data_IF_926521579901
#
_entry.id   IF_926521579901
#
_cell.length_a   1.000
_cell.length_b   1.000
_cell.length_c   1.000
_cell.angle_alpha   90.00
_cell.angle_beta   90.00
_cell.angle_gamma   90.00
#
_symmetry.space_group_name_H-M   'P 1'
#
loop_
_entity.id
_entity.type
_entity.pdbx_description
1 polymer ?
#
# COMPACT_ATOMS: atom_id res chain seq x y z
N UNK A 1 1.76 -0.39 20.78
CA UNK A 1 2.85 -0.03 21.73
C UNK A 1 2.38 0.39 22.90
N UNK A 2 2.66 -0.23 24.43
CA UNK A 2 3.83 -1.01 23.86
C UNK A 2 3.74 -2.45 23.63
N UNK A 3 4.60 -3.58 23.19
CA UNK A 3 3.64 -5.07 22.90
C UNK A 3 3.21 -5.75 23.99
N UNK A 4 1.77 -6.23 23.83
CA UNK A 4 1.26 -7.23 24.69
C UNK A 4 1.58 -8.23 25.32
N UNK A 5 2.20 -8.69 24.59
CA UNK A 5 3.38 -10.32 24.82
C UNK A 5 4.84 -9.76 25.82
N UNK A 6 5.33 -8.68 25.45
CA UNK A 6 6.76 -8.39 26.53
C UNK A 6 6.29 -7.53 27.84
N UNK A 7 6.53 -8.39 28.53
CA UNK A 7 6.63 -8.30 29.82
C UNK A 7 7.42 -6.94 30.20
N UNK A 8 7.77 -6.88 31.41
CA UNK A 8 9.01 -5.86 32.23
C UNK A 8 10.00 -5.97 32.06
N UNK A 9 10.29 -7.43 32.26
CA UNK A 9 11.89 -8.26 32.45
C UNK A 9 12.09 -8.25 31.19
N UNK A 10 11.55 -8.42 30.09
CA UNK A 10 11.88 -8.72 28.76
C UNK A 10 12.13 -7.35 28.07
N UNK A 11 11.13 -6.15 28.16
CA UNK A 11 11.55 -5.45 27.83
C UNK A 11 12.40 -4.52 28.20
N UNK A 12 12.85 -5.09 29.53
CA UNK A 12 14.08 -4.43 30.38
C UNK A 12 15.77 -4.90 29.46
N UNK A 13 15.12 -6.54 29.29
CA UNK A 13 16.69 -7.36 28.79
C UNK A 13 16.83 -6.74 27.24
N UNK A 14 15.82 -6.58 26.07
CA UNK A 14 15.98 -6.19 24.97
C UNK A 14 15.85 -4.58 24.78
N UNK A 15 15.81 -3.88 25.83
CA UNK A 15 16.05 -2.67 25.60
C UNK A 15 17.01 -2.46 26.18
N UNK A 16 18.00 -3.05 26.90
CA UNK A 16 19.52 -3.40 27.14
C UNK A 16 20.56 -3.77 26.21
N UNK A 17 19.87 -4.83 25.07
CA UNK A 17 20.59 -5.31 24.11
C UNK A 17 20.55 -4.29 23.25
N UNK A 18 19.60 -3.45 22.64
CA UNK A 18 19.58 -2.36 21.61
C UNK A 18 20.49 -0.80 22.37
N UNK A 19 20.30 -0.59 23.44
CA UNK A 19 21.06 0.32 23.95
C UNK A 19 22.73 -0.32 23.49
N UNK A 20 22.90 -1.18 24.00
CA UNK A 20 24.68 -1.58 23.67
C UNK A 20 24.99 -2.14 22.44
N UNK A 21 24.03 -2.57 21.83
CA UNK A 21 24.28 -2.34 19.93
C UNK A 21 24.54 -0.87 19.37
N UNK A 22 23.30 -0.03 19.82
CA UNK A 22 23.58 1.69 19.37
C UNK A 22 24.72 2.47 20.04
N UNK A 23 25.15 1.58 21.16
CA UNK A 23 26.59 2.51 21.52
C UNK A 23 27.85 1.61 21.11
N UNK A 24 27.68 0.34 20.83
CA UNK A 24 28.95 -0.28 20.10
C UNK A 24 29.31 0.36 18.52
N UNK A 25 27.97 0.84 18.17
CA UNK A 25 27.93 1.10 16.63
C UNK A 25 28.61 2.95 16.13
N UNK A 26 28.35 3.53 18.04
CA UNK A 26 28.95 4.94 17.81
C UNK A 26 27.40 5.63 16.75
N UNK A 27 26.09 4.97 17.10
CA UNK A 27 25.07 5.53 16.44
C UNK A 27 25.00 6.68 17.10
N UNK A 28 24.26 7.88 16.19
CA UNK A 28 24.00 9.13 16.82
C UNK A 28 22.16 9.25 15.82
N UNK A 29 21.93 9.90 16.84
CA UNK A 29 20.42 10.39 16.11
C UNK A 29 19.26 9.02 16.53
N UNK A 30 17.96 9.00 16.49
CA UNK A 30 16.67 8.10 16.41
C UNK A 30 16.94 6.97 15.71
N UNK A 31 17.07 5.69 15.77
CA UNK A 31 16.79 4.39 15.10
C UNK A 31 16.13 3.35 15.70
N UNK A 32 16.14 2.31 15.13
CA UNK A 32 14.83 1.33 15.79
C UNK A 32 16.23 -0.01 15.53
N UNK A 33 16.08 -1.16 16.54
CA UNK A 33 16.88 -2.28 16.50
C UNK A 33 15.33 -3.12 16.54
N UNK A 34 15.43 -3.80 15.59
CA UNK A 34 14.61 -4.75 15.11
C UNK A 34 14.69 -6.21 15.98
N UNK A 35 13.84 -7.07 16.76
CA UNK A 35 14.16 -8.65 17.46
C UNK A 35 12.70 -8.81 16.81
N UNK A 36 13.33 -10.53 16.66
CA UNK A 36 12.17 -11.78 16.47
C UNK A 36 12.32 -12.08 18.11
N UNK A 37 10.63 -12.37 18.78
CA UNK A 37 10.59 -13.08 19.78
C UNK A 37 9.99 -14.45 19.70
N UNK A 38 10.43 -15.17 20.72
CA UNK A 38 9.60 -16.84 20.57
C UNK A 38 8.89 -16.81 21.52
N UNK A 39 7.83 -17.87 21.73
CA UNK A 39 7.00 -18.07 22.71
C UNK A 39 7.26 -18.41 23.82
N UNK A 40 9.23 -18.66 24.13
CA UNK A 40 9.75 -18.82 25.46
C UNK A 40 10.00 -17.63 25.98
N UNK A 41 10.37 -16.51 25.74
CA UNK A 41 10.50 -15.77 25.56
C UNK A 41 11.90 -15.43 25.47
N UNK A 42 12.82 -16.08 24.25
CA UNK A 42 13.99 -16.06 23.81
C UNK A 42 14.00 -14.82 23.17
N UNK A 43 15.19 -13.91 22.64
CA UNK A 43 14.94 -13.12 21.79
C UNK A 43 15.93 -12.57 20.75
N UNK A 44 16.09 -12.66 19.10
CA UNK A 44 16.84 -13.03 18.15
C UNK A 44 17.04 -11.33 17.87
N UNK A 45 18.26 -10.56 17.64
CA UNK A 45 18.19 -9.34 16.78
C UNK A 45 18.56 -9.83 15.21
N UNK A 46 17.57 -9.03 14.42
CA UNK A 46 16.99 -9.10 12.83
C UNK A 46 18.21 -8.43 12.64
N UNK A 47 18.32 -6.74 12.70
CA UNK A 47 18.61 -5.62 11.66
C UNK A 47 18.77 -4.27 13.04
N UNK A 48 19.31 -3.44 12.56
CA UNK A 48 19.21 -2.06 12.91
C UNK A 48 19.21 -1.26 11.90
N UNK A 49 17.67 -0.61 11.68
CA UNK A 49 17.24 0.19 10.70
C UNK A 49 17.50 1.76 11.08
N UNK A 50 19.09 2.48 10.29
CA UNK A 50 19.61 3.69 10.93
C UNK A 50 18.47 4.75 10.50
N UNK A 51 17.34 5.19 10.32
CA UNK A 51 16.52 6.23 10.31
C UNK A 51 15.16 6.15 10.84
N UNK A 52 14.61 7.42 11.02
CA UNK A 52 13.10 7.28 11.34
C UNK A 52 12.16 6.17 11.02
N UNK A 53 11.49 5.18 11.83
CA UNK A 53 10.76 4.59 11.41
C UNK A 53 9.35 4.60 11.03
N UNK A 54 8.88 4.86 9.80
CA UNK A 54 7.47 5.36 9.53
C UNK A 54 6.06 4.95 11.36
N UNK A 55 6.23 4.03 11.53
CA UNK A 55 5.64 3.47 13.12
C UNK A 55 6.28 4.47 14.66
N UNK A 56 6.68 5.02 13.98
CA UNK A 56 7.45 6.04 15.14
C UNK A 56 6.73 6.77 15.87
N UNK A 57 5.12 7.01 15.56
CA UNK A 57 4.30 7.89 16.07
C UNK A 57 3.96 6.82 17.19
N UNK A 58 3.83 5.78 17.49
CA UNK A 58 3.27 5.02 18.75
C UNK A 58 3.81 4.79 19.65
N UNK A 59 5.31 5.44 19.20
CA UNK A 59 5.93 5.67 20.54
C UNK A 59 5.87 7.38 21.00
N UNK A 60 5.58 8.27 19.66
CA UNK A 60 5.47 9.38 20.31
C UNK A 60 3.92 9.74 20.85
N UNK A 61 3.34 8.50 20.90
CA UNK A 61 1.67 8.95 21.70
C UNK A 61 1.46 8.47 22.75
N UNK A 62 2.75 7.63 23.56
CA UNK A 62 2.76 6.62 24.42
C UNK A 62 4.02 7.84 25.33
N UNK A 63 4.95 7.77 24.81
CA UNK A 63 5.82 8.79 25.90
C UNK A 63 5.58 10.42 25.57
N UNK A 64 4.73 10.66 24.66
CA UNK A 64 4.66 12.17 25.06
C UNK A 64 6.03 13.10 23.75
N UNK A 65 6.41 12.60 22.82
CA UNK A 65 7.88 12.72 22.62
C UNK A 65 7.18 13.20 20.74
N UNK A 66 8.26 14.29 20.46
CA UNK A 66 8.71 14.42 19.27
C UNK A 66 9.80 13.82 19.29
N UNK A 67 10.03 12.90 18.53
CA UNK A 67 11.44 12.66 17.69
C UNK A 67 11.81 13.35 16.88
N UNK A 68 11.37 13.79 16.12
CA UNK A 68 11.92 14.78 14.91
C UNK A 68 12.29 15.49 15.08
N UNK A 69 11.77 16.50 16.42
CA UNK A 69 12.19 17.80 17.15
C UNK A 69 13.37 17.15 17.37
N UNK A 70 13.47 16.09 18.53
CA UNK A 70 14.73 15.68 18.74
C UNK A 70 15.77 14.90 17.69
N UNK A 71 15.70 14.72 16.91
CA UNK A 71 16.27 14.07 15.78
C UNK A 71 17.23 15.51 15.26
N UNK A 72 16.65 16.58 14.99
CA UNK A 72 17.15 17.96 14.40
C UNK A 72 17.74 18.46 15.53
N UNK A 73 17.62 18.63 16.74
CA UNK A 73 18.15 19.04 18.22
C UNK A 73 19.95 18.14 18.27
N UNK A 74 19.64 16.68 18.02
CA UNK A 74 20.75 15.64 18.22
C UNK A 74 21.46 16.08 16.74
N UNK A 75 20.99 16.80 15.61
CA UNK A 75 22.04 16.67 14.60
C UNK A 75 22.51 18.30 14.23
N UNK A 76 22.11 18.87 15.34
CA UNK A 76 23.04 20.16 15.94
C UNK A 76 23.62 20.02 16.76
N UNK A 77 24.09 19.14 17.65
CA UNK A 77 24.96 18.87 18.47
C UNK A 77 24.48 18.91 19.98
N UNK A 78 22.92 19.30 19.87
CA UNK A 78 22.39 19.62 21.38
C UNK A 78 22.61 18.10 22.07
N UNK A 79 22.31 18.25 23.45
CA UNK A 79 22.19 16.80 24.67
C UNK A 79 20.64 17.07 24.38
N UNK A 80 19.76 15.98 24.09
CA UNK A 80 18.55 15.74 24.97
C UNK A 80 18.63 14.59 26.17
N UNK A 81 17.54 15.43 27.07
CA UNK A 81 17.54 14.76 28.22
C UNK A 81 16.06 13.65 28.12
N UNK A 82 15.98 12.65 28.35
CA UNK A 82 15.15 11.39 27.65
C UNK A 82 14.19 11.22 29.68
N UNK A 83 15.42 11.36 30.53
CA UNK A 83 14.97 11.10 32.10
C UNK A 83 13.50 11.09 32.37
N UNK A 84 12.73 12.19 32.03
CA UNK A 84 11.66 12.54 32.63
C UNK A 84 10.66 12.14 31.83
N UNK A 85 10.95 11.16 30.70
CA UNK A 85 10.18 10.33 29.40
C UNK A 85 9.56 9.21 30.68
N UNK A 86 8.10 9.14 30.00
CA UNK A 86 7.27 8.05 30.96
C UNK A 86 6.61 7.65 29.94
N UNK A 87 6.34 6.20 29.69
CA UNK A 87 5.38 5.85 28.55
C UNK A 87 4.02 5.53 29.35
N UNK A 88 2.96 5.69 28.75
CA UNK A 88 1.72 5.21 29.61
C UNK A 88 0.81 5.26 28.44
N UNK A 89 -0.05 3.92 28.78
CA UNK A 89 -1.46 3.77 28.36
C UNK A 89 -0.71 3.12 26.52
N UNK A 90 -1.89 3.36 25.75
CA UNK A 90 -1.42 2.16 24.58
C UNK A 90 -1.44 2.90 23.53
N UNK A 91 -0.78 2.79 22.48
CA UNK A 91 -1.59 3.39 20.89
C UNK A 91 -0.85 2.05 19.85
N UNK A 92 -1.69 2.40 19.02
CA UNK A 92 -2.55 1.51 17.43
C UNK A 92 -1.91 2.54 16.82
N UNK A 93 -1.13 2.20 15.19
CA UNK A 93 -1.46 2.50 14.07
C UNK A 93 -1.97 1.83 13.27
N UNK A 94 -2.83 2.29 11.87
CA UNK A 94 -3.00 1.72 10.57
C UNK A 94 -2.18 2.39 9.54
N UNK A 95 -1.48 1.84 8.79
CA UNK A 95 -1.24 2.56 8.07
C UNK A 95 -2.04 2.36 6.51
N UNK A 96 -2.99 3.65 6.19
CA UNK A 96 -3.87 3.61 5.08
C UNK A 96 -2.91 3.39 3.67
N UNK A 97 -3.48 2.62 3.46
CA UNK A 97 -2.64 2.37 1.74
C UNK A 97 -3.85 2.65 0.56
N UNK A 98 -3.64 2.93 -0.39
CA UNK A 98 -4.66 2.55 -1.85
C UNK A 98 -3.93 1.17 -2.50
N UNK A 99 -4.41 0.36 -1.73
CA UNK A 99 -4.38 -0.95 -2.14
C UNK A 99 -5.72 -2.07 -1.77
N UNK A 100 -6.34 -2.63 -2.65
CA UNK A 100 -7.40 -3.78 -2.58
C UNK A 100 -7.61 -4.80 -1.77
N UNK A 101 -7.26 -5.11 -0.84
CA UNK A 101 -7.27 -6.52 0.24
C UNK A 101 -7.85 -7.49 -0.30
N UNK A 102 -9.33 -7.57 -0.90
CA UNK A 102 -10.27 -8.43 -1.35
C UNK A 102 -9.24 -9.28 -2.71
N UNK A 103 -8.37 -8.00 -3.56
CA UNK A 103 -7.44 -8.37 -4.47
C UNK A 103 -6.16 -8.76 -4.45
N UNK A 104 -5.74 -9.35 -3.40
CA UNK A 104 -4.23 -9.55 -3.01
C UNK A 104 -3.48 -8.67 -2.84
N UNK A 105 -4.43 -7.42 -2.30
CA UNK A 105 -3.84 -6.20 -1.78
C UNK A 105 -2.99 -5.10 -3.32
N UNK A 106 -3.39 -5.35 -4.59
CA UNK A 106 -3.42 -4.90 -5.77
C UNK A 106 -3.34 -3.40 -5.30
N UNK A 107 -2.12 -2.76 -5.48
CA UNK A 107 -2.25 -1.27 -5.89
C UNK A 107 -3.20 -0.47 -6.54
N UNK A 108 -4.60 0.19 -6.14
CA UNK A 108 -4.96 0.95 -6.85
C UNK A 108 -4.75 2.83 -6.72
N UNK A 109 -3.88 3.35 -7.94
CA UNK A 109 -3.53 4.54 -8.00
C UNK A 109 -4.46 5.19 -8.46
N UNK A 110 -4.34 6.49 -8.27
CA UNK A 110 -6.02 7.49 -8.43
C UNK A 110 -6.18 8.47 -8.17
N UNK A 111 -7.17 9.03 -8.23
CA UNK A 111 -7.42 10.40 -7.94
C UNK A 111 -8.55 10.28 -6.58
N UNK A 112 -8.58 10.86 -5.72
CA UNK A 112 -9.40 10.65 -4.39
C UNK A 112 -10.55 11.77 -4.49
N UNK A 113 -11.55 11.03 -4.67
CA UNK A 113 -12.83 11.73 -5.00
C UNK A 113 -13.38 12.46 -3.66
N UNK A 114 -13.66 11.98 -2.73
CA UNK A 114 -13.72 12.03 -1.49
C UNK A 114 -12.31 12.11 -0.11
N UNK A 115 -12.22 13.06 1.02
CA UNK A 115 -11.46 12.58 1.84
C UNK A 115 -11.84 13.20 2.72
N UNK A 116 -12.22 12.53 4.08
CA UNK A 116 -12.32 12.88 5.39
C UNK A 116 -11.75 12.05 6.82
N UNK A 117 -10.92 13.10 6.92
CA UNK A 117 -9.84 11.95 8.36
C UNK A 117 -10.87 11.87 9.71
N UNK A 118 -10.57 11.49 9.93
CA UNK A 118 -11.15 10.91 11.68
C UNK A 118 -10.94 12.25 12.44
N UNK A 119 -11.56 12.57 13.77
CA UNK A 119 -10.97 13.42 14.96
C UNK A 119 -11.38 12.85 15.91
N UNK A 120 -10.80 14.04 17.09
CA UNK A 120 -11.03 13.97 18.58
C UNK A 120 -10.10 13.12 19.06
N UNK A 121 -9.98 13.42 20.68
CA UNK A 121 -9.29 13.30 21.53
C UNK A 121 -8.50 11.82 21.27
N UNK A 122 -6.87 11.99 21.58
CA UNK A 122 -6.23 10.42 21.25
C UNK A 122 -6.70 10.11 19.79
N UNK A 123 -6.75 10.89 18.84
CA UNK A 123 -6.43 10.61 17.45
C UNK A 123 -5.86 11.41 16.28
N UNK A 124 -4.77 11.29 16.29
CA UNK A 124 -3.54 11.62 15.39
C UNK A 124 -3.86 11.04 13.62
N UNK A 125 -3.78 11.65 12.77
CA UNK A 125 -3.90 11.55 11.47
C UNK A 125 -2.46 12.02 10.85
N UNK A 126 -1.36 11.41 10.17
CA UNK A 126 -0.05 12.12 9.73
C UNK A 126 -0.50 11.91 8.12
N UNK A 127 -1.36 12.39 6.94
CA UNK A 127 -1.54 12.10 5.72
C UNK A 127 -0.91 13.02 5.28
N UNK A 128 -0.35 12.45 3.63
CA UNK A 128 0.17 13.18 2.35
C UNK A 128 -0.69 13.76 1.38
N UNK A 129 -1.92 14.08 1.44
CA UNK A 129 -2.56 13.60 0.82
C UNK A 129 -3.98 14.44 1.16
N UNK A 130 -5.08 15.12 -0.15
CA UNK A 130 -6.13 15.69 0.64
C UNK A 130 -7.27 15.23 -0.79
N UNK A 131 -8.24 15.61 -0.85
CA UNK A 131 -9.39 15.62 -2.28
C UNK A 131 -8.92 16.10 -2.82
N UNK A 132 -9.91 15.34 -3.55
CA UNK A 132 -8.96 15.65 -5.22
C UNK A 132 -7.17 15.45 -6.26
N UNK A 133 -6.66 15.07 -4.20
CA UNK A 133 -4.92 15.04 -5.15
C UNK A 133 -4.91 13.34 -5.57
N UNK A 134 -4.48 12.99 -6.32
CA UNK A 134 -3.58 11.45 -7.12
C UNK A 134 -2.74 10.67 -6.37
N UNK A 135 -2.79 9.89 -6.01
CA UNK A 135 -2.04 9.42 -5.60
C UNK A 135 -1.67 8.40 -6.54
N UNK A 136 0.11 8.91 -6.62
CA UNK A 136 0.78 8.19 -8.22
C UNK A 136 1.24 6.80 -7.81
N UNK A 137 1.19 5.99 -9.26
CA UNK A 137 1.44 5.09 -9.11
C UNK A 137 3.07 4.70 -8.91
N UNK A 138 3.72 5.94 -9.12
CA UNK A 138 5.17 6.09 -8.80
C UNK A 138 6.05 5.97 -7.62
N UNK A 139 4.71 6.09 -6.79
CA UNK A 139 5.12 5.88 -5.21
C UNK A 139 4.94 5.08 -4.26
N UNK A 140 5.28 4.89 -3.26
CA UNK A 140 4.37 3.77 -2.04
C UNK A 140 2.70 4.28 -1.98
N UNK A 141 2.27 3.41 -1.78
CA UNK A 141 0.52 3.24 -2.13
C UNK A 141 0.31 3.98 -1.02
N UNK A 142 1.05 4.25 0.21
CA UNK A 142 0.58 4.41 1.88
C UNK A 142 0.63 6.11 1.33
N UNK A 143 -0.50 6.50 2.24
CA UNK A 143 -1.04 8.01 2.09
C UNK A 143 -1.34 8.76 3.64
N UNK A 144 -1.60 7.90 4.01
CA UNK A 144 -1.86 8.46 5.41
C UNK A 144 -1.58 7.25 6.56
N UNK A 145 -1.29 7.31 7.77
CA UNK A 145 -1.11 6.74 8.76
C UNK A 145 -2.22 7.16 9.92
N UNK A 146 -3.07 6.35 10.26
CA UNK A 146 -3.98 6.68 11.34
C UNK A 146 -3.65 6.40 12.80
N UNK A 147 -3.61 7.26 13.56
CA UNK A 147 -2.81 6.57 14.92
C UNK A 147 -4.01 7.00 16.08
N UNK A 148 -4.13 6.22 16.96
CA UNK A 148 -4.74 6.27 18.02
C UNK A 148 -3.95 5.63 19.40
N UNK A 149 -4.45 6.46 20.43
CA UNK A 149 -4.33 6.15 22.03
C UNK A 149 -4.94 5.86 22.82
N UNK A 150 -5.17 5.24 24.10
CA UNK A 150 -5.83 5.24 24.65
C UNK A 150 -5.24 4.33 26.38
N UNK A 151 -6.42 4.68 27.79
CA UNK A 151 -5.55 4.25 28.64
C UNK A 151 -4.74 2.79 28.64
N UNK A 152 -5.64 1.75 28.04
CA UNK A 152 -4.92 0.45 28.04
C UNK A 152 -5.39 0.04 26.22
N UNK A 153 -4.80 -0.80 25.87
CA UNK A 153 -4.94 -1.50 24.72
C UNK A 153 -6.28 -1.71 24.36
N UNK A 154 -7.19 -2.03 25.14
CA UNK A 154 -8.22 -2.36 24.33
C UNK A 154 -9.55 -0.78 23.95
N UNK A 155 -9.02 0.03 24.86
CA UNK A 155 -9.42 1.39 24.88
C UNK A 155 -8.89 1.71 23.49
N UNK A 156 -7.41 1.60 23.17
CA UNK A 156 -7.19 1.92 21.77
C UNK A 156 -7.76 1.37 20.59
N UNK A 157 -7.75 0.14 20.38
CA UNK A 157 -8.38 -1.07 20.06
C UNK A 157 -10.04 -0.33 19.69
N UNK A 158 -10.83 -0.22 20.40
CA UNK A 158 -11.97 0.27 20.58
C UNK A 158 -11.98 2.19 19.54
N UNK A 159 -11.00 2.28 20.03
CA UNK A 159 -10.92 4.05 19.63
C UNK A 159 -10.56 3.88 17.90
N UNK A 160 -9.57 3.01 17.65
CA UNK A 160 -9.31 2.99 16.40
C UNK A 160 -10.38 2.90 15.51
N UNK A 161 -11.56 1.36 15.90
CA UNK A 161 -12.22 1.13 15.17
C UNK A 161 -13.09 2.39 15.24
N UNK A 162 -13.74 2.96 15.74
CA UNK A 162 -14.39 4.60 15.27
C UNK A 162 -13.78 5.07 14.60
N UNK A 163 -12.33 5.17 14.84
CA UNK A 163 -12.10 6.35 13.85
C UNK A 163 -11.52 5.64 12.41
N UNK A 164 -11.55 4.47 12.23
CA UNK A 164 -11.14 3.98 10.92
C UNK A 164 -13.11 3.55 10.48
N UNK A 165 -14.00 3.56 10.86
CA UNK A 165 -15.12 3.83 10.29
C UNK A 165 -15.77 5.38 10.18
N UNK A 166 -15.49 6.40 10.97
CA UNK A 166 -15.40 7.57 10.32
C UNK A 166 -14.18 8.32 9.24
N UNK A 167 -13.36 7.58 9.05
CA UNK A 167 -12.30 7.81 8.19
C UNK A 167 -13.21 7.39 6.64
N UNK A 168 -13.82 8.38 6.14
CA UNK A 168 -14.00 8.48 4.44
C UNK A 168 -12.90 8.81 3.74
N UNK A 169 -12.96 7.31 2.67
CA UNK A 169 -11.60 7.78 1.12
C UNK A 169 -12.47 7.49 0.40
N UNK A 170 -12.72 8.07 -0.85
CA UNK A 170 -13.11 7.45 -2.44
C UNK A 170 -12.45 7.77 -3.22
N UNK A 171 -12.88 7.41 -4.33
CA UNK A 171 -11.80 7.32 -5.83
C UNK A 171 -10.62 6.31 -5.88
N UNK A 172 -9.84 5.58 -4.69
CA UNK A 172 -9.33 4.73 -4.59
C UNK A 172 -9.87 3.31 -3.78
N UNK A 173 -9.22 2.57 -3.68
CA UNK A 173 -9.39 1.43 -3.02
C UNK A 173 -8.10 1.84 -1.68
N UNK A 174 -8.88 1.13 -0.64
CA UNK A 174 -7.84 1.28 0.51
C UNK A 174 -7.77 0.08 1.68
N UNK A 175 -6.86 0.15 2.34
CA UNK A 175 -6.94 -1.32 3.66
C UNK A 175 -7.67 -0.33 4.60
N UNK A 176 -8.97 0.27 4.65
CA UNK A 176 -9.31 0.45 5.94
C UNK A 176 -10.55 -0.83 6.21
N UNK A 177 -11.10 -1.75 5.11
CA UNK A 177 -11.59 -2.75 5.44
C UNK A 177 -11.26 -3.64 6.22
N UNK A 178 -9.54 -3.75 5.88
CA UNK A 178 -8.73 -4.94 6.32
C UNK A 178 -8.04 -4.40 7.99
N UNK A 179 -7.68 -3.37 8.29
CA UNK A 179 -8.05 -2.83 9.18
C UNK A 179 -9.05 -3.08 10.44
N UNK A 180 -10.17 -2.84 9.72
CA UNK A 180 -11.13 -3.22 10.81
C UNK A 180 -11.49 -4.34 10.97
N UNK A 181 -11.16 -5.39 10.06
CA UNK A 181 -11.48 -7.06 10.42
C UNK A 181 -10.42 -7.17 11.11
N UNK A 182 -8.94 -7.24 10.79
CA UNK A 182 -7.88 -7.49 11.76
C UNK A 182 -8.44 -7.10 13.48
N UNK A 183 -8.94 -5.53 13.31
CA UNK A 183 -8.76 -5.13 14.74
C UNK A 183 -10.19 -5.84 15.87
N UNK A 184 -10.80 -6.98 14.82
CA UNK A 184 -12.21 -7.57 15.41
C UNK A 184 -12.10 -9.04 15.78
N UNK A 185 -11.04 -9.66 15.12
CA UNK A 185 -10.42 -10.66 15.23
C UNK A 185 -10.10 -11.22 16.48
N UNK A 186 -10.00 -12.29 17.15
CA UNK A 186 -10.03 -12.86 18.84
C UNK A 186 -8.26 -12.77 18.74
N UNK A 187 -7.47 -13.17 17.39
CA UNK A 187 -6.03 -13.37 17.57
C UNK A 187 -5.39 -11.60 17.61
N UNK A 188 -5.82 -11.18 17.23
CA UNK A 188 -5.93 -9.38 17.79
C UNK A 188 -5.98 -8.75 18.84
N UNK A 189 -7.31 -8.89 19.37
CA UNK A 189 -7.61 -8.83 21.14
C UNK A 189 -7.07 -9.26 21.86
N UNK A 190 -6.50 -10.63 21.66
CA UNK A 190 -5.63 -11.21 22.53
C UNK A 190 -4.50 -11.58 22.66
N UNK A 191 -3.58 -10.95 21.93
CA UNK A 191 -2.07 -10.73 21.12
C UNK A 191 -1.15 -11.73 21.02
N UNK A 192 -2.42 -13.16 20.39
CA UNK A 192 -2.03 -14.01 20.29
C UNK A 192 -1.28 -14.40 18.71
N UNK A 193 -1.36 -13.32 17.88
CA UNK A 193 -1.03 -13.32 16.20
C UNK A 193 0.55 -13.54 16.13
N UNK A 194 1.08 -14.07 15.43
CA UNK A 194 2.14 -14.15 14.88
C UNK A 194 3.03 -13.54 13.63
N UNK A 195 3.74 -13.33 12.91
CA UNK A 195 4.46 -12.76 12.22
C UNK A 195 3.71 -13.37 10.57
N UNK A 196 3.51 -14.70 10.24
CA UNK A 196 2.71 -14.92 9.37
C UNK A 196 1.37 -15.46 9.46
N UNK A 197 0.67 -15.51 10.88
CA UNK A 197 -0.77 -15.08 11.17
C UNK A 197 -1.95 -14.45 9.81
N UNK A 198 -1.45 -13.26 9.23
CA UNK A 198 -2.17 -12.30 8.30
C UNK A 198 -2.51 -13.38 7.19
N UNK A 199 -1.66 -13.94 6.23
CA UNK A 199 -1.42 -14.33 5.03
C UNK A 199 -2.59 -15.79 5.34
N UNK A 200 -2.21 -16.72 6.33
CA UNK A 200 -3.68 -17.47 7.09
C UNK A 200 -4.80 -17.14 7.43
N UNK A 201 -4.78 -16.18 8.01
CA UNK A 201 -6.10 -15.98 8.26
C UNK A 201 -7.14 -15.07 7.27
N UNK A 202 -6.07 -14.74 6.25
CA UNK A 202 -6.84 -13.85 4.58
C UNK A 202 -7.73 -15.06 4.26
N UNK A 203 -7.24 -16.19 3.69
CA UNK A 203 -7.53 -17.31 3.39
C UNK A 203 -9.01 -18.24 3.86
N UNK A 204 -9.91 -17.09 3.16
CA UNK A 204 -11.31 -16.90 3.25
C UNK A 204 -11.59 -15.99 4.29
N UNK A 205 -11.33 -14.90 4.20
CA UNK A 205 -11.84 -14.19 5.38
C UNK A 205 -12.72 -13.78 4.26
N UNK A 206 -13.87 -12.30 4.71
CA UNK A 206 -14.61 -11.76 4.03
C UNK A 206 -14.56 -10.24 4.92
N UNK A 207 -13.98 -9.60 4.38
CA UNK A 207 -13.72 -8.10 4.83
C UNK A 207 -15.01 -7.32 4.54
N UNK A 208 -15.36 -6.02 5.48
CA UNK A 208 -16.18 -5.34 6.06
C UNK A 208 -16.50 -4.14 4.87
N UNK A 209 -17.43 -3.63 4.15
CA UNK A 209 -17.29 -3.10 3.22
C UNK A 209 -16.72 -2.91 1.94
N UNK A 210 -16.87 -4.25 1.53
CA UNK A 210 -16.19 -4.61 -0.04
C UNK A 210 -17.64 -5.14 -0.18
N UNK A 211 -18.28 -3.71 -1.27
CA UNK A 211 -19.54 -4.15 -1.95
C UNK A 211 -18.24 -5.19 -3.29
N UNK A 212 -19.29 -6.32 -3.84
CA UNK A 212 -18.68 -7.34 -4.62
C UNK A 212 -18.41 -5.69 -6.08
N UNK A 213 -16.93 -5.94 -6.17
CA UNK A 213 -16.76 -5.00 -7.35
C UNK A 213 -17.93 -5.14 -8.43
N UNK A 214 -18.42 -3.86 -8.79
CA UNK A 214 -19.50 -4.15 -10.21
C UNK A 214 -18.19 -4.10 -11.10
N UNK A 215 -18.94 -5.28 -11.95
CA UNK A 215 -18.56 -6.09 -13.06
C UNK A 215 -17.45 -4.75 -13.91
N UNK A 216 -16.02 -4.60 -14.13
CA UNK A 216 -15.57 -4.03 -14.61
C UNK A 216 -16.35 -3.34 -15.52
N UNK A 217 -16.56 -1.65 -15.16
CA UNK A 217 -17.25 -1.37 -16.63
C UNK A 217 -16.42 -1.69 -17.91
N UNK A 218 -16.59 -1.98 -18.93
CA UNK A 218 -16.09 -1.79 -20.28
C UNK A 218 -14.98 -0.86 -20.39
N UNK A 219 -13.59 -1.24 -20.65
CA UNK A 219 -13.03 -0.27 -20.91
C UNK A 219 -13.36 0.77 -21.75
N UNK A 220 -13.38 1.98 -21.44
CA UNK A 220 -14.21 2.87 -22.38
C UNK A 220 -13.07 3.10 -23.43
N UNK A 221 -13.15 2.39 -25.11
CA UNK A 221 -12.33 2.66 -25.65
C UNK A 221 -12.45 4.06 -26.00
N UNK A 222 -11.05 4.87 -26.37
CA UNK A 222 -10.64 6.20 -26.42
C UNK A 222 -11.17 6.49 -27.83
N UNK A 223 -12.09 7.10 -28.04
CA UNK A 223 -12.22 7.37 -29.26
C UNK A 223 -11.48 8.28 -30.03
N UNK A 224 -10.89 8.18 -30.85
CA UNK A 224 -9.70 9.21 -31.20
C UNK A 224 -10.73 9.94 -31.62
N UNK A 225 -10.21 11.74 -31.81
CA UNK A 225 -10.59 12.81 -32.54
C UNK A 225 -9.88 12.74 -34.23
N UNK A 226 -10.48 12.83 -35.27
CA UNK A 226 -9.90 12.75 -36.39
C UNK A 226 -10.13 14.38 -36.63
N UNK A 227 -8.91 15.07 -36.74
CA UNK A 227 -8.09 16.24 -37.19
C UNK A 227 -7.81 16.24 -38.70
N UNK A 228 -8.19 17.52 -39.37
CA UNK A 228 -7.19 17.84 -40.95
C UNK A 228 -5.86 18.62 -40.22
N UNK A 229 -4.91 18.48 -40.49
CA UNK A 229 -3.87 19.09 -40.26
C UNK A 229 -3.49 19.68 -41.47
N UNK A 230 -2.94 21.12 -41.75
CA UNK A 230 -2.60 21.07 -42.87
C UNK A 230 -1.17 22.01 -42.84
N UNK A 231 0.43 20.77 -43.82
CA UNK A 231 1.22 20.97 -43.24
C UNK A 231 1.65 21.02 -45.36
N UNK A 232 2.47 22.60 -45.14
CA UNK A 232 3.17 22.85 -46.52
C UNK A 232 1.65 22.56 -47.66
N UNK A 233 0.57 23.45 -47.32
CA UNK A 233 0.01 23.86 -47.96
C UNK A 233 -1.36 22.09 -49.05
N UNK A 234 -0.59 21.00 -48.16
CA UNK A 234 -1.17 19.84 -48.00
C UNK A 234 -1.96 19.84 -46.71
N UNK A 235 -3.32 18.92 -46.75
CA UNK A 235 -4.36 18.73 -45.47
C UNK A 235 -4.49 16.92 -45.33
N UNK A 236 -3.37 16.67 -44.27
CA UNK A 236 -3.31 15.47 -43.90
C UNK A 236 -4.32 15.12 -42.61
N UNK A 237 -5.39 14.02 -42.67
CA UNK A 237 -5.93 13.95 -41.84
C UNK A 237 -5.32 13.12 -40.46
N UNK A 238 -5.09 13.24 -39.40
CA UNK A 238 -4.58 12.95 -38.14
C UNK A 238 -5.66 12.41 -37.21
N UNK A 239 -5.43 11.23 -36.71
CA UNK A 239 -5.77 11.03 -35.57
C UNK A 239 -4.99 10.86 -33.78
N UNK A 240 -5.64 11.78 -32.90
CA UNK A 240 -5.13 11.99 -32.06
C UNK A 240 -6.31 11.06 -30.27
N UNK A 241 -5.33 10.28 -29.92
CA UNK A 241 -5.81 9.88 -28.75
C UNK A 241 -5.35 10.47 -27.68
N UNK A 242 -6.45 11.37 -26.90
CA UNK A 242 -5.92 11.91 -25.74
C UNK A 242 -6.89 11.31 -24.69
N UNK A 243 -5.87 11.16 -23.53
CA UNK A 243 -6.25 11.08 -22.60
C UNK A 243 -7.41 12.27 -21.24
N UNK A 244 -7.31 13.26 -22.13
CA UNK A 244 -8.24 13.96 -21.05
C UNK A 244 -9.27 15.11 -21.75
N UNK A 245 -10.32 14.36 -21.95
CA UNK A 245 -11.74 14.73 -22.47
C UNK A 245 -12.98 14.00 -21.27
N UNK A 246 -12.72 14.57 -20.41
CA UNK A 246 -14.27 13.97 -19.26
C UNK A 246 -15.17 15.19 -20.01
N UNK A 247 -15.98 15.33 -20.97
CA UNK A 247 -17.44 15.38 -21.17
C UNK A 247 -17.85 15.77 -22.29
N UNK A 248 -18.76 14.85 -22.85
CA UNK A 248 -19.42 14.13 -24.17
C UNK A 248 -19.91 15.72 -24.58
N UNK A 249 -20.33 16.30 -25.62
CA UNK A 249 -21.63 16.76 -26.37
C UNK A 249 -22.68 15.64 -27.07
N UNK A 250 -23.85 16.00 -27.13
CA UNK A 250 -25.02 14.77 -27.51
C UNK A 250 -24.99 15.18 -29.01
N UNK A 251 -25.77 14.28 -29.60
CA UNK A 251 -26.46 13.70 -30.89
C UNK A 251 -25.86 13.97 -32.13
N UNK A 252 -26.29 13.26 -33.45
CA UNK A 252 -27.48 12.24 -33.96
C UNK A 252 -27.58 11.20 -34.31
N UNK A 253 -28.62 10.73 -34.73
CA UNK A 253 -29.12 9.36 -34.55
C UNK A 253 -27.90 8.23 -36.00
N UNK A 254 -27.82 6.97 -36.36
CA UNK A 254 -28.44 6.03 -37.51
C UNK A 254 -27.34 5.60 -38.34
N UNK A 255 -27.09 4.38 -38.30
CA UNK A 255 -26.79 3.28 -39.19
C UNK A 255 -25.46 2.67 -39.72
N UNK A 256 -25.38 1.43 -39.58
CA UNK A 256 -24.75 0.26 -40.10
C UNK A 256 -23.45 -0.44 -39.14
N UNK A 257 -23.62 -1.50 -39.19
CA UNK A 257 -22.81 -2.46 -38.41
C UNK A 257 -21.17 -2.75 -39.49
N UNK A 258 -20.18 -3.02 -38.43
CA UNK A 258 -19.21 -3.28 -38.80
C UNK A 258 -18.22 -4.44 -38.09
N UNK A 259 -18.65 -5.81 -37.85
CA UNK A 259 -17.87 -6.58 -37.11
C UNK A 259 -15.90 -6.31 -37.84
N UNK A 260 -15.51 -6.24 -36.54
CA UNK A 260 -13.86 -5.89 -36.75
C UNK A 260 -13.35 -6.96 -35.92
N UNK A 261 -12.33 -7.97 -36.25
CA UNK A 261 -11.67 -8.81 -35.47
C UNK A 261 -11.07 -8.39 -34.47
N UNK A 262 -10.43 -9.32 -33.27
CA UNK A 262 -9.38 -10.26 -32.83
C UNK A 262 -9.03 -8.20 -31.93
N UNK A 263 -9.62 -8.51 -30.76
CA UNK A 263 -8.94 -7.66 -29.69
C UNK A 263 -7.73 -8.07 -29.10
N UNK A 264 -6.60 -7.91 -29.36
CA UNK A 264 -5.26 -8.28 -28.49
C UNK A 264 -5.80 -7.43 -27.13
N UNK A 265 -5.03 -8.07 -26.34
CA UNK A 265 -5.49 -7.62 -24.94
C UNK A 265 -3.64 -7.57 -24.36
N UNK A 266 -2.79 -6.20 -24.48
CA UNK A 266 -1.78 -5.99 -23.50
C UNK A 266 -1.86 -5.63 -22.22
N UNK A 267 -0.76 -6.65 -21.34
CA UNK A 267 -0.50 -7.04 -20.00
C UNK A 267 0.75 -6.11 -19.99
N UNK A 268 0.57 -4.63 -19.01
CA UNK A 268 1.48 -3.82 -18.65
C UNK A 268 2.16 -4.20 -17.54
N UNK A 269 3.44 -3.58 -17.19
CA UNK A 269 3.86 -3.77 -16.11
C UNK A 269 3.43 -2.63 -15.02
N UNK A 270 2.42 -2.84 -14.24
CA UNK A 270 1.44 -1.84 -12.90
C UNK A 270 2.62 -0.85 -12.50
N UNK A 271 3.83 -0.84 -12.14
CA UNK A 271 4.70 -0.62 -11.34
C UNK A 271 5.90 -1.06 -11.92
N UNK A 272 7.75 -0.33 -11.23
CA UNK A 272 8.43 -0.61 -12.08
C UNK A 272 9.64 -1.08 -10.99
N UNK A 273 9.64 -2.32 -12.16
CA UNK A 273 10.30 -3.59 -10.32
C UNK A 273 11.51 -4.38 -11.42
N UNK A 274 11.92 -5.70 -10.87
CA UNK A 274 12.69 -6.30 -11.59
C UNK A 274 11.73 -7.76 -11.72
N UNK A 275 11.76 -8.12 -12.67
CA UNK A 275 11.31 -9.88 -13.04
C UNK A 275 11.90 -10.89 -11.84
N UNK A 276 11.56 -11.57 -11.09
CA UNK A 276 12.07 -12.48 -10.90
C UNK A 276 11.77 -13.64 -11.54
N UNK A 277 10.81 -13.78 -12.22
CA UNK A 277 10.47 -15.67 -12.53
C UNK A 277 9.03 -14.89 -13.31
N UNK A 278 8.97 -15.29 -14.81
CA UNK A 278 7.94 -16.04 -15.59
C UNK A 278 7.44 -17.30 -15.73
N UNK A 279 5.87 -17.31 -15.69
CA UNK A 279 5.66 -18.59 -15.27
C UNK A 279 4.62 -18.71 -16.35
N UNK A 280 4.80 -17.88 -17.59
CA UNK A 280 4.14 -18.98 -18.79
C UNK A 280 4.85 -18.67 -19.84
N UNK A 281 4.68 -19.51 -21.38
CA UNK A 281 5.20 -19.38 -22.18
C UNK A 281 4.83 -18.99 -23.37
N UNK A 282 5.30 -18.53 -24.47
CA UNK A 282 4.82 -17.94 -25.72
C UNK A 282 3.84 -19.17 -26.40
N UNK A 283 2.91 -19.13 -27.17
CA UNK A 283 1.95 -19.77 -27.76
C UNK A 283 1.02 -20.59 -26.71
N UNK A 284 1.50 -20.21 -24.91
CA UNK A 284 0.37 -21.09 -24.19
C UNK A 284 -0.83 -20.51 -23.94
N UNK A 285 -2.04 -21.39 -23.63
CA UNK A 285 -3.42 -20.53 -23.25
C UNK A 285 -3.18 -20.55 -21.92
N UNK A 286 -3.91 -19.95 -21.95
CA UNK A 286 -4.17 -19.02 -20.06
C UNK A 286 -5.57 -18.78 -19.74
N UNK A 287 -6.04 -18.79 -18.63
CA UNK A 287 -7.62 -18.17 -17.85
C UNK A 287 -6.93 -16.87 -17.01
N UNK A 288 -8.17 -16.21 -17.05
CA UNK A 288 -8.78 -15.11 -16.13
C UNK A 288 -7.86 -15.40 -15.08
N UNK A 289 -7.14 -14.60 -14.51
CA UNK A 289 -6.51 -14.83 -12.89
C UNK A 289 -4.98 -15.52 -12.67
N UNK A 290 -4.95 -16.13 -13.74
CA UNK A 290 -3.81 -16.90 -14.52
C UNK A 290 -1.97 -15.90 -14.24
N UNK A 291 -1.09 -16.25 -12.96
CA UNK A 291 -0.24 -15.53 -12.90
C UNK A 291 0.68 -15.65 -14.08
N UNK A 292 0.82 -14.47 -14.84
CA UNK A 292 2.15 -14.21 -16.00
C UNK A 292 3.36 -14.40 -15.16
N UNK A 293 4.21 -13.55 -14.58
CA UNK A 293 5.43 -13.37 -13.97
C UNK A 293 5.00 -12.39 -12.44
N UNK A 294 6.28 -12.68 -11.37
CA UNK A 294 6.21 -12.68 -10.21
C UNK A 294 7.70 -11.48 -10.03
N UNK A 295 7.32 -10.01 -10.30
CA UNK A 295 7.99 -9.19 -9.85
C UNK A 295 7.82 -8.26 -8.63
N UNK A 296 9.30 -8.17 -8.44
CA UNK A 296 9.83 -7.78 -7.35
C UNK A 296 10.05 -6.10 -7.57
N UNK A 297 8.84 -5.57 -6.79
CA UNK A 297 9.51 -4.19 -6.08
C UNK A 297 9.49 -3.84 -4.83
N UNK A 298 9.95 -2.83 -4.49
CA UNK A 298 10.00 -1.90 -2.74
C UNK A 298 10.11 -3.49 -2.08
N UNK A 299 10.92 -4.42 -2.04
CA UNK A 299 11.27 -5.48 -1.34
C UNK A 299 10.47 -6.51 -1.37
N UNK A 300 9.32 -6.09 -1.87
CA UNK A 300 7.95 -7.06 -2.12
C UNK A 300 8.00 -7.67 -3.07
N UNK A 301 6.98 -8.98 -4.04
CA UNK A 301 6.90 -9.93 -4.91
C UNK A 301 5.43 -9.84 -5.08
N UNK A 302 5.39 -9.39 -6.24
CA UNK A 302 4.64 -8.68 -7.33
C UNK A 302 3.83 -9.82 -7.85
N UNK A 303 2.54 -10.96 -7.97
CA UNK A 303 2.54 -11.71 -8.78
C UNK A 303 1.46 -10.71 -10.03
N UNK A 304 1.65 -11.20 -11.23
CA UNK A 304 0.84 -9.92 -12.19
C UNK A 304 -0.13 -11.06 -12.77
N UNK A 305 -1.34 -11.21 -12.49
CA UNK A 305 -2.37 -12.14 -12.84
C UNK A 305 -3.13 -11.36 -14.61
N UNK A 306 -3.04 -12.11 -14.99
CA UNK A 306 -3.99 -12.29 -16.26
C UNK A 306 -5.36 -11.66 -15.89
N UNK A 307 -5.67 -10.40 -16.92
CA UNK A 307 -6.77 -9.67 -16.66
C UNK A 307 -7.80 -10.86 -17.34
N UNK A 308 -7.68 -11.66 -18.32
CA UNK A 308 -8.29 -12.32 -18.94
C UNK A 308 -8.02 -13.18 -19.29
N UNK A 309 -8.27 -14.55 -19.99
CA UNK A 309 -7.92 -16.15 -20.65
C UNK A 309 -8.01 -15.31 -21.83
N UNK A 310 -7.24 -16.33 -22.56
CA UNK A 310 -6.71 -16.45 -23.87
C UNK A 310 -4.80 -16.84 -24.31
N UNK A 311 -5.18 -17.00 -25.68
CA UNK A 311 -3.19 -17.67 -25.86
C UNK A 311 -2.52 -15.96 -26.18
N UNK A 312 -1.32 -16.77 -24.87
CA UNK A 312 -0.34 -15.51 -24.96
C UNK A 312 0.50 -15.34 -26.52
N UNK A 313 0.24 -14.30 -27.19
CA UNK A 313 0.97 -14.14 -28.58
C UNK A 313 2.26 -13.54 -27.75
N UNK A 314 2.29 -12.42 -27.18
CA UNK A 314 4.13 -12.27 -27.22
C UNK A 314 4.28 -11.85 -25.42
N UNK A 315 5.42 -12.37 -25.47
CA UNK A 315 5.72 -12.50 -23.78
C UNK A 315 7.70 -11.58 -24.25
N UNK A 316 7.69 -10.52 -23.83
CA UNK A 316 8.61 -9.87 -24.19
C UNK A 316 9.55 -9.13 -23.52
N UNK A 317 9.42 -10.22 -22.03
CA UNK A 317 9.86 -10.34 -20.47
C UNK A 317 11.18 -11.26 -20.28
N UNK A 318 11.98 -11.43 -19.69
CA UNK A 318 12.78 -12.36 -18.89
C UNK A 318 12.83 -12.11 -17.68
N UNK A 319 13.28 -13.31 -16.91
CA UNK A 319 14.06 -13.14 -15.32
C UNK A 319 14.83 -12.40 -15.04
N UNK A 320 14.91 -11.42 -14.09
CA UNK A 320 16.08 -10.56 -13.80
C UNK A 320 16.31 -9.62 -14.99
N UNK A 321 15.07 -9.47 -15.67
CA UNK A 321 14.93 -7.77 -16.37
C UNK A 321 14.46 -6.76 -15.62
N UNK A 322 14.32 -5.73 -15.42
CA UNK A 322 14.12 -4.08 -14.87
C UNK A 322 13.32 -4.02 -16.18
N UNK A 323 11.90 -3.67 -15.64
CA UNK A 323 10.75 -3.17 -16.20
C UNK A 323 10.15 -1.83 -15.81
N UNK A 324 9.80 -0.75 -16.80
CA UNK A 324 9.07 0.01 -16.04
C UNK A 324 7.88 0.46 -16.09
N UNK A 325 6.69 1.11 -15.28
CA UNK A 325 5.03 1.45 -15.18
C UNK A 325 5.16 1.40 -17.05
N UNK A 326 4.40 0.93 -17.42
CA UNK A 326 3.20 0.55 -18.57
C UNK A 326 4.25 0.02 -19.65
N UNK A 327 5.51 -1.06 -19.66
CA UNK A 327 5.87 -1.46 -20.15
C UNK A 327 5.44 -2.89 -20.37
N UNK A 328 4.95 -3.53 -21.96
CA UNK A 328 4.51 -4.62 -22.19
C UNK A 328 5.14 -5.69 -21.41
N UNK A 329 4.29 -6.38 -21.16
CA UNK A 329 4.73 -7.83 -20.16
C UNK A 329 4.16 -9.35 -20.92
N UNK A 330 2.76 -9.13 -21.60
CA UNK A 330 2.74 -10.24 -22.32
C UNK A 330 1.38 -9.02 -23.35
N UNK A 331 1.65 -10.12 -24.16
CA UNK A 331 -0.09 -9.74 -25.28
C UNK A 331 -0.88 -10.83 -25.13
N UNK A 332 -2.14 -11.05 -25.36
CA UNK A 332 -3.15 -11.78 -25.24
C UNK A 332 -3.78 -11.80 -26.40
N UNK A 333 -4.27 -13.00 -27.01
CA UNK A 333 -5.66 -13.00 -28.20
C UNK A 333 -6.12 -13.58 -27.66
#
# INVERSE_FOLDING_TARGET
>A
SPSPVVDEDLRARIGQAALALAKEAGYTNAGTVEFIVDDDGSFYFLEMNTRLQVEHTVTEMTGGLDLVAYQIAVAQGERVDLSGVRFQGHAIQCRINAEDPSRNFLPGPGRITAYREPAGPFVRVDSGVREGRQVPADYDSMFAKLVVSGEDREQARRRMLRALAEFRVEGVPTTIPLHQWVLETDEFRNGSHTTTWLERALKGAQLPGTVAAAPPSEPRQAVPAELIVELDGRRVPVRIFDHRRDTAPKTPSRHEAHHGPGVHSVIAAPMQGTILRVLVEEEQEIEAGDVICILEAMKMENAIPAPRGGMVSELPIKAGQVVQPGQTLAVID
#
